data_IF_680911454081
#
_entry.id   IF_680911454081
#
_cell.length_a   1.000
_cell.length_b   1.000
_cell.length_c   1.000
_cell.angle_alpha   90.00
_cell.angle_beta   90.00
_cell.angle_gamma   90.00
#
_symmetry.space_group_name_H-M   'P 1'
#
loop_
_entity.id
_entity.type
_entity.pdbx_description
1 polymer ?
#
# COMPACT_ATOMS: atom_id res chain seq x y z
N UNK A 1 -52.33 -8.31 -83.11
CA UNK A 1 -52.25 -7.50 -82.09
C UNK A 1 -52.33 -8.65 -80.38
N UNK A 2 -51.09 -7.88 -79.71
CA UNK A 2 -50.61 -8.45 -78.56
C UNK A 2 -49.97 -9.66 -78.22
N UNK A 3 -48.86 -10.02 -78.55
CA UNK A 3 -47.92 -10.09 -77.50
C UNK A 3 -47.40 -10.81 -77.01
N UNK A 4 -46.04 -12.01 -77.00
CA UNK A 4 -45.87 -13.11 -76.84
C UNK A 4 -44.96 -12.64 -75.44
N UNK A 5 -45.13 -13.32 -74.14
CA UNK A 5 -43.73 -13.49 -73.40
C UNK A 5 -43.57 -14.94 -73.28
N UNK A 6 -42.49 -15.33 -73.22
CA UNK A 6 -42.24 -16.54 -72.34
C UNK A 6 -40.85 -16.98 -72.18
N UNK A 7 -39.42 -17.22 -71.21
CA UNK A 7 -38.54 -17.92 -71.29
C UNK A 7 -37.07 -17.41 -71.77
N UNK A 8 -36.28 -16.87 -71.04
CA UNK A 8 -34.70 -17.77 -70.44
C UNK A 8 -34.07 -16.56 -69.90
N UNK A 9 -33.81 -17.00 -68.37
CA UNK A 9 -32.46 -17.70 -67.99
C UNK A 9 -31.19 -17.08 -68.08
N UNK A 10 -30.61 -16.30 -66.90
CA UNK A 10 -29.43 -16.80 -66.61
C UNK A 10 -28.92 -15.57 -65.60
N UNK A 11 -28.29 -16.73 -64.59
CA UNK A 11 -27.58 -15.92 -63.26
C UNK A 11 -25.73 -15.27 -63.34
N UNK A 12 -25.52 -14.89 -63.46
CA UNK A 12 -24.42 -14.21 -62.71
C UNK A 12 -23.88 -12.69 -63.22
N UNK A 13 -23.47 -12.21 -61.67
CA UNK A 13 -23.09 -10.55 -61.51
C UNK A 13 -22.31 -11.08 -60.66
N UNK A 14 -20.97 -10.70 -61.30
CA UNK A 14 -19.77 -10.51 -60.51
C UNK A 14 -19.25 -9.41 -59.48
N UNK A 15 -18.57 -9.38 -58.48
CA UNK A 15 -17.61 -8.81 -57.93
C UNK A 15 -17.01 -7.71 -59.03
N UNK A 16 -17.12 -6.41 -58.39
CA UNK A 16 -16.58 -5.08 -58.67
C UNK A 16 -16.20 -4.44 -57.79
N UNK A 17 -14.93 -4.39 -56.94
CA UNK A 17 -14.62 -3.32 -56.35
C UNK A 17 -14.11 -2.25 -56.58
N UNK A 18 -14.75 -1.04 -55.28
CA UNK A 18 -14.85 0.30 -55.72
C UNK A 18 -13.99 0.77 -54.28
N UNK A 19 -12.60 1.53 -54.85
CA UNK A 19 -11.83 1.35 -53.98
C UNK A 19 -12.47 3.07 -53.47
N UNK A 20 -12.55 3.01 -51.73
CA UNK A 20 -12.63 4.43 -51.08
C UNK A 20 -11.29 4.28 -50.13
N UNK A 21 -10.54 5.31 -50.31
CA UNK A 21 -9.68 5.66 -48.95
C UNK A 21 -10.43 6.07 -47.82
N UNK A 22 -10.44 5.15 -46.81
CA UNK A 22 -10.42 5.10 -45.41
C UNK A 22 -9.39 5.17 -44.71
N UNK A 23 -8.95 5.83 -44.61
CA UNK A 23 -7.47 6.22 -43.18
C UNK A 23 -8.41 6.27 -41.98
N UNK A 24 -9.06 5.20 -41.72
CA UNK A 24 -9.64 5.00 -40.43
C UNK A 24 -9.57 3.22 -40.05
N UNK A 25 -8.45 2.48 -40.14
CA UNK A 25 -8.66 1.23 -39.19
C UNK A 25 -7.98 1.25 -38.47
N UNK A 26 -8.77 1.18 -37.35
CA UNK A 26 -8.57 1.32 -35.90
C UNK A 26 -8.58 2.25 -34.89
N UNK A 27 -9.63 2.17 -34.07
CA UNK A 27 -9.66 3.52 -33.24
C UNK A 27 -8.07 3.38 -32.57
N UNK A 28 -7.94 4.86 -32.50
CA UNK A 28 -6.36 4.33 -31.83
C UNK A 28 -6.82 4.61 -30.19
N UNK A 29 -6.91 4.10 -29.69
CA UNK A 29 -6.88 4.23 -28.37
C UNK A 29 -5.85 4.42 -27.59
N UNK A 30 -6.36 6.09 -27.78
CA UNK A 30 -5.28 6.41 -26.85
C UNK A 30 -5.61 6.57 -25.48
N UNK A 31 -5.54 4.85 -24.71
CA UNK A 31 -5.26 5.41 -23.51
C UNK A 31 -4.59 6.19 -22.93
N UNK A 32 -5.11 7.51 -22.06
CA UNK A 32 -4.31 8.38 -21.49
C UNK A 32 -3.81 7.80 -20.88
N UNK A 33 -1.96 8.05 -20.63
CA UNK A 33 -1.02 7.34 -19.56
C UNK A 33 -1.34 7.67 -18.49
N UNK A 34 -0.71 6.04 -17.56
CA UNK A 34 -1.52 6.53 -15.85
C UNK A 34 0.07 6.85 -15.34
N UNK A 35 0.19 6.80 -14.15
CA UNK A 35 1.19 6.92 -12.93
C UNK A 35 0.44 5.79 -11.92
N UNK A 36 1.17 4.28 -12.03
CA UNK A 36 0.41 3.47 -11.35
C UNK A 36 1.44 3.37 -9.96
N UNK A 37 0.56 3.57 -8.74
CA UNK A 37 1.67 3.30 -7.79
C UNK A 37 1.36 1.09 -7.58
N UNK A 38 2.58 1.14 -6.77
CA UNK A 38 2.84 -0.52 -6.53
C UNK A 38 3.25 -0.68 -5.39
N UNK A 39 2.86 -1.35 -4.33
CA UNK A 39 3.24 -1.62 -2.97
C UNK A 39 4.11 -3.02 -3.30
N UNK A 40 5.29 -3.16 -2.65
CA UNK A 40 6.25 -4.45 -2.54
C UNK A 40 6.53 -4.69 -1.09
N UNK A 41 6.32 -6.07 -0.60
CA UNK A 41 7.10 -6.10 0.92
C UNK A 41 8.38 -6.74 0.86
N UNK A 42 9.51 -6.30 1.79
CA UNK A 42 11.21 -6.93 1.57
C UNK A 42 11.69 -7.25 2.97
N UNK A 43 11.18 -8.39 3.17
CA UNK A 43 12.19 -8.70 4.53
C UNK A 43 13.52 -8.40 4.55
N UNK A 44 14.29 -8.42 3.07
CA UNK A 44 15.63 -7.80 3.36
C UNK A 44 16.37 -6.91 2.99
N UNK A 45 15.09 -5.42 2.99
CA UNK A 45 15.39 -4.31 2.96
C UNK A 45 16.03 -3.89 4.61
N UNK A 46 16.76 -3.28 4.48
CA UNK A 46 17.48 -2.52 5.65
C UNK A 46 16.43 -2.31 6.82
N UNK A 47 17.06 -2.73 7.99
CA UNK A 47 16.16 -2.28 8.85
C UNK A 47 16.34 -0.57 9.70
N UNK A 48 15.61 0.21 9.53
CA UNK A 48 15.75 1.58 9.93
C UNK A 48 14.82 1.80 11.40
N UNK A 49 15.35 3.15 11.86
CA UNK A 49 14.66 3.71 13.47
C UNK A 49 13.48 4.66 12.58
N UNK A 50 13.21 5.61 13.71
CA UNK A 50 12.69 6.59 13.47
C UNK A 50 13.06 7.74 12.70
N UNK A 51 14.49 7.83 12.87
CA UNK A 51 14.88 9.24 11.82
C UNK A 51 15.78 8.03 10.62
N UNK A 52 15.73 7.33 10.31
CA UNK A 52 16.10 6.32 9.03
C UNK A 52 17.34 6.00 9.09
N UNK A 53 18.03 6.06 9.89
CA UNK A 53 19.42 5.47 10.24
C UNK A 53 19.19 3.96 10.66
N UNK A 54 19.94 3.04 10.01
CA UNK A 54 20.18 1.37 10.86
C UNK A 54 19.69 1.58 11.89
N UNK A 55 18.87 0.33 12.58
CA UNK A 55 18.59 -0.16 13.53
C UNK A 55 18.67 -1.90 14.21
N UNK A 56 18.80 -2.01 15.18
CA UNK A 56 19.55 -3.20 16.22
C UNK A 56 18.29 -3.46 16.68
N UNK A 57 18.30 -4.75 16.90
CA UNK A 57 16.99 -5.54 17.71
C UNK A 57 17.76 -5.36 19.39
N UNK A 58 17.30 -4.63 20.22
CA UNK A 58 17.45 -4.44 21.72
C UNK A 58 17.73 -5.58 22.52
N UNK A 59 19.23 -6.02 23.24
CA UNK A 59 18.77 -6.95 24.48
C UNK A 59 17.57 -7.15 24.70
N UNK A 60 17.38 -8.39 25.18
CA UNK A 60 16.00 -8.63 25.92
C UNK A 60 14.79 -8.82 24.85
N UNK A 61 14.89 -8.18 23.65
CA UNK A 61 14.16 -8.19 22.49
C UNK A 61 14.26 -9.80 22.02
N UNK A 62 13.35 -9.94 21.18
CA UNK A 62 13.47 -10.93 19.61
C UNK A 62 12.74 -10.28 18.86
N UNK A 63 12.45 -10.72 17.74
CA UNK A 63 12.05 -10.37 16.39
C UNK A 63 12.05 -11.43 15.57
N UNK A 64 10.82 -11.47 14.23
CA UNK A 64 10.31 -11.80 13.35
C UNK A 64 10.06 -11.12 11.97
N UNK A 65 10.23 -11.20 10.88
CA UNK A 65 9.69 -10.51 9.64
C UNK A 65 8.21 -11.05 9.07
N UNK A 66 7.18 -10.57 9.42
CA UNK A 66 6.04 -10.92 9.19
C UNK A 66 5.75 -11.55 7.29
N UNK A 67 4.95 -12.27 7.14
CA UNK A 67 4.72 -12.35 5.67
C UNK A 67 3.18 -11.41 5.50
N UNK A 68 3.47 -10.44 4.91
CA UNK A 68 2.60 -9.47 5.04
C UNK A 68 1.91 -9.20 4.05
N UNK A 69 0.74 -10.14 3.84
CA UNK A 69 -0.17 -10.21 2.34
C UNK A 69 -0.65 -8.99 1.72
N UNK A 70 -1.17 -8.13 3.09
CA UNK A 70 -2.05 -7.14 1.90
C UNK A 70 -1.56 -5.89 2.97
N UNK A 71 -1.73 -4.52 2.50
CA UNK A 71 -1.16 -3.16 3.00
C UNK A 71 -2.48 -2.06 2.76
N UNK A 72 -2.61 -1.36 3.83
CA UNK A 72 -3.22 0.11 3.04
C UNK A 72 -2.77 1.73 3.18
N UNK A 73 -2.80 2.43 2.49
CA UNK A 73 -2.21 3.88 2.78
C UNK A 73 -3.51 4.92 2.58
N UNK A 74 -3.45 5.55 3.40
CA UNK A 74 -4.47 6.77 3.55
C UNK A 74 -4.27 8.06 2.91
N UNK A 75 -2.46 8.22 2.93
CA UNK A 75 -2.19 9.24 1.79
C UNK A 75 -0.65 9.35 1.55
N UNK A 76 -0.47 9.71 -0.06
CA UNK A 76 0.84 9.66 -0.92
C UNK A 76 1.02 10.73 -1.45
N UNK A 77 2.47 11.52 -1.24
CA UNK A 77 2.86 12.60 -1.97
C UNK A 77 4.33 12.61 -2.19
N UNK A 78 4.11 13.03 -3.29
CA UNK A 78 5.80 13.19 -4.14
C UNK A 78 6.32 14.55 -3.14
N UNK A 79 7.52 14.63 -3.04
CA UNK A 79 8.35 15.53 -2.35
C UNK A 79 9.35 16.06 -3.17
N UNK A 80 9.58 17.36 -4.06
CA UNK A 80 11.00 17.60 -5.34
C UNK A 80 11.72 17.61 -4.12
N UNK A 81 12.26 18.15 -2.74
CA UNK A 81 13.56 18.46 -1.69
C UNK A 81 12.70 17.99 -0.68
N UNK A 82 13.93 17.56 0.10
CA UNK A 82 14.35 17.28 1.22
C UNK A 82 13.64 18.61 2.36
N UNK A 83 13.28 19.70 1.87
CA UNK A 83 13.35 20.64 2.58
C UNK A 83 11.57 21.05 2.31
N UNK A 84 10.58 19.95 1.66
CA UNK A 84 9.34 20.28 0.84
C UNK A 84 8.87 19.90 2.13
N UNK A 85 7.60 20.31 2.97
CA UNK A 85 6.69 20.38 4.26
C UNK A 85 5.99 19.54 3.90
N UNK A 86 5.55 18.32 4.57
CA UNK A 86 4.15 17.11 4.84
C UNK A 86 3.14 18.35 4.12
N UNK A 87 2.63 18.08 2.91
CA UNK A 87 1.21 18.73 2.66
C UNK A 87 1.70 19.38 1.19
N UNK A 88 3.20 19.87 1.24
CA UNK A 88 3.48 21.30 0.13
C UNK A 88 3.85 20.83 -1.13
N UNK A 89 4.06 19.38 -1.45
CA UNK A 89 4.42 18.22 -2.27
C UNK A 89 3.00 17.66 -3.11
N UNK A 90 3.40 17.34 -4.17
CA UNK A 90 2.47 16.67 -5.46
C UNK A 90 1.75 15.71 -4.43
N UNK A 91 0.40 15.40 -3.85
CA UNK A 91 -0.34 14.62 -3.25
C UNK A 91 -1.04 14.07 -4.70
N UNK A 92 -0.63 12.64 -4.42
CA UNK A 92 -0.98 11.33 -5.39
C UNK A 92 -2.57 10.78 -5.01
N UNK A 93 -2.27 10.72 -3.38
CA UNK A 93 -3.66 10.43 -3.20
C UNK A 93 -3.47 10.54 -1.57
N UNK A 94 -5.50 10.63 -1.73
CA UNK A 94 -5.83 10.82 -0.04
C UNK A 94 -6.85 9.76 -0.04
N UNK A 95 -6.70 9.09 1.01
CA UNK A 95 -7.96 8.36 1.45
C UNK A 95 -8.88 8.71 2.22
N UNK A 96 -10.26 8.18 2.06
CA UNK A 96 -11.51 8.11 3.05
C UNK A 96 -11.15 8.55 4.42
N UNK A 97 -12.03 9.46 5.04
CA UNK A 97 -11.59 9.63 6.18
C UNK A 97 -13.37 10.50 6.93
N UNK A 98 -13.33 9.74 7.91
CA UNK A 98 -15.22 9.74 8.40
C UNK A 98 -14.53 10.44 9.52
N UNK A 99 -15.92 11.69 10.72
CA UNK A 99 -15.67 12.14 11.70
C UNK A 99 -17.38 10.91 12.48
N UNK A 100 -17.37 10.08 11.80
CA UNK A 100 -17.99 8.79 12.55
C UNK A 100 -17.07 8.43 13.68
N UNK A 101 -17.46 8.32 15.30
CA UNK A 101 -17.07 7.62 16.17
C UNK A 101 -15.59 9.07 16.85
N UNK A 102 -16.32 10.27 16.16
CA UNK A 102 -16.42 11.51 17.01
C UNK A 102 -14.82 11.91 16.16
N UNK A 103 -13.87 12.30 16.49
CA UNK A 103 -12.93 12.95 16.47
C UNK A 103 -12.56 11.98 14.81
N UNK A 104 -12.02 13.22 13.66
CA UNK A 104 -11.67 12.92 12.61
C UNK A 104 -10.80 11.42 12.18
N UNK A 105 -11.15 10.91 11.31
CA UNK A 105 -10.28 9.07 11.20
C UNK A 105 -10.65 8.95 10.05
N UNK A 106 -9.31 8.08 9.52
CA UNK A 106 -9.31 6.84 8.05
C UNK A 106 -10.70 6.12 8.37
N UNK A 107 -11.59 6.53 7.77
CA UNK A 107 -12.74 5.17 7.43
C UNK A 107 -12.09 3.55 6.53
N UNK A 108 -11.80 3.00 7.70
CA UNK A 108 -11.81 1.83 7.43
C UNK A 108 -12.08 1.18 6.17
N UNK A 109 -13.60 0.88 6.75
CA UNK A 109 -14.42 0.64 5.22
C UNK A 109 -14.74 0.61 4.00
N UNK A 110 -13.65 2.17 3.55
CA UNK A 110 -13.48 2.24 2.55
C UNK A 110 -11.98 2.46 1.82
N UNK A 111 -11.14 1.82 2.95
CA UNK A 111 -9.95 1.96 2.83
C UNK A 111 -9.84 0.65 1.25
N UNK A 112 -8.50 1.36 0.30
CA UNK A 112 -7.57 0.94 -0.03
C UNK A 112 -6.51 -0.03 -0.49
N UNK A 113 -6.79 -1.63 -0.71
CA UNK A 113 -5.81 -2.51 -0.31
C UNK A 113 -5.22 -2.78 -1.64
N UNK A 114 -3.68 -2.96 -1.53
CA UNK A 114 -2.90 -4.02 -2.14
C UNK A 114 -1.59 -5.06 -1.46
N UNK A 115 -1.64 -5.98 -2.03
CA UNK A 115 -0.69 -7.04 -2.10
C UNK A 115 0.91 -6.90 -2.61
N UNK A 116 1.62 -7.46 -2.29
CA UNK A 116 2.69 -7.62 -2.55
C UNK A 116 2.98 -7.92 -4.02
N UNK A 117 3.58 -6.69 -4.87
CA UNK A 117 3.44 -6.62 -6.36
C UNK A 117 2.46 -6.28 -6.49
N UNK A 118 1.28 -5.66 -6.25
CA UNK A 118 0.27 -5.12 -6.78
C UNK A 118 0.01 -3.89 -6.83
N UNK A 119 -0.98 -3.36 -7.40
CA UNK A 119 -1.24 -1.98 -7.65
C UNK A 119 -2.14 -1.58 -6.96
N UNK A 120 -1.97 -0.61 -5.96
CA UNK A 120 -2.67 0.14 -5.23
C UNK A 120 -3.54 1.37 -5.42
N UNK A 121 -3.08 2.01 -6.35
CA UNK A 121 -3.61 2.40 -7.08
C UNK A 121 -3.23 3.03 -8.67
N UNK A 122 -4.40 3.69 -9.38
CA UNK A 122 -3.96 4.11 -11.27
C UNK A 122 -4.31 5.22 -11.53
N UNK A 123 -4.14 6.43 -11.44
CA UNK A 123 -4.30 7.43 -11.74
C UNK A 123 -3.94 8.43 -13.16
N UNK A 124 -4.81 9.11 -14.02
CA UNK A 124 -4.25 9.45 -15.38
C UNK A 124 -3.01 10.81 -14.40
N UNK A 125 -1.92 10.38 -15.95
CA UNK A 125 -0.75 11.53 -15.38
C UNK A 125 -0.80 12.88 -15.32
N UNK A 126 -2.17 13.26 -16.87
CA UNK A 126 -2.30 14.85 -16.25
C UNK A 126 -3.06 15.05 -15.10
N UNK A 127 -3.35 14.68 -14.15
CA UNK A 127 -3.42 15.28 -13.36
C UNK A 127 -2.44 15.04 -11.94
N UNK A 128 -1.54 14.65 -12.35
CA UNK A 128 -0.04 14.83 -11.59
C UNK A 128 0.72 15.85 -12.22
N UNK A 129 1.40 17.16 -11.54
CA UNK A 129 2.13 17.61 -11.74
C UNK A 129 3.73 17.37 -12.62
N UNK A 130 3.89 18.29 -13.53
CA UNK A 130 5.17 17.89 -13.93
C UNK A 130 6.35 18.59 -13.16
N UNK A 131 7.26 17.82 -13.07
CA UNK A 131 8.69 18.17 -12.08
C UNK A 131 9.30 16.65 -11.74
N UNK A 132 10.23 17.01 -10.73
CA UNK A 132 11.33 16.22 -10.28
C UNK A 132 11.32 16.20 -8.95
N UNK A 133 11.08 14.82 -8.85
CA UNK A 133 10.75 14.52 -7.41
C UNK A 133 12.24 13.70 -6.52
N UNK A 134 12.23 14.00 -5.41
CA UNK A 134 13.52 13.55 -4.55
C UNK A 134 12.69 12.32 -3.63
N UNK A 135 12.05 12.48 -3.23
CA UNK A 135 11.28 12.03 -1.98
C UNK A 135 9.64 11.53 -2.82
N UNK A 136 9.25 10.28 -1.37
CA UNK A 136 7.66 10.16 -1.19
C UNK A 136 8.01 9.76 -0.40
N UNK A 137 6.32 10.23 0.13
CA UNK A 137 6.27 10.17 1.84
C UNK A 137 4.50 9.16 1.81
N UNK A 138 4.35 8.41 2.65
CA UNK A 138 3.14 8.02 2.43
C UNK A 138 2.73 7.47 3.86
N UNK A 139 1.41 7.80 4.47
CA UNK A 139 0.81 7.78 5.70
C UNK A 139 0.07 6.10 5.65
N UNK A 140 1.04 5.01 5.78
CA UNK A 140 -0.06 3.92 5.92
C UNK A 140 -1.47 3.60 7.33
N UNK A 141 -1.57 3.12 6.44
CA UNK A 141 -3.04 3.15 7.50
C UNK A 141 -3.33 1.71 8.34
N UNK A 142 -3.21 0.23 7.27
CA UNK A 142 -3.20 -0.98 7.47
C UNK A 142 -2.12 -1.75 6.97
N UNK A 143 -1.83 -2.93 7.82
CA UNK A 143 -0.48 -3.80 6.79
C UNK A 143 -1.75 -5.17 7.88
N UNK A 144 -1.60 -6.22 7.00
CA UNK A 144 -1.84 -7.61 7.34
C UNK A 144 -0.85 -8.92 7.13
N UNK A 145 -0.22 -9.78 7.76
CA UNK A 145 0.03 -10.67 7.56
C UNK A 145 0.63 -11.97 8.34
N UNK A 146 0.98 -12.93 8.51
CA UNK A 146 1.23 -14.21 9.09
C UNK A 146 2.11 -13.85 9.96
N UNK A 147 1.96 -14.32 11.09
CA UNK A 147 3.46 -14.30 12.04
C UNK A 147 3.65 -15.54 12.87
N UNK A 148 4.48 -16.02 13.09
CA UNK A 148 4.66 -17.61 13.96
C UNK A 148 4.64 -17.01 15.62
N UNK A 149 4.15 -17.71 16.12
CA UNK A 149 3.68 -17.95 17.74
C UNK A 149 4.28 -19.35 17.87
N UNK A 150 4.69 -19.64 19.51
CA UNK A 150 5.33 -21.01 20.11
C UNK A 150 4.31 -20.67 21.03
N UNK A 151 3.24 -21.85 20.99
CA UNK A 151 2.51 -22.07 21.96
C UNK A 151 2.12 -23.91 22.38
N UNK A 152 2.18 -23.65 23.92
CA UNK A 152 2.25 -25.00 24.54
C UNK A 152 3.45 -26.25 23.70
N UNK A 153 4.44 -25.06 23.15
CA UNK A 153 5.66 -26.04 22.39
C UNK A 153 5.24 -26.48 20.99
N UNK A 154 4.07 -26.17 20.50
CA UNK A 154 3.81 -26.26 19.41
C UNK A 154 4.23 -24.44 18.46
N UNK A 155 4.83 -24.82 17.13
CA UNK A 155 5.07 -23.54 16.51
C UNK A 155 3.43 -23.33 16.17
N UNK A 156 2.49 -22.22 16.16
CA UNK A 156 1.37 -22.02 14.98
C UNK A 156 1.77 -20.95 14.22
N UNK A 157 0.99 -20.90 13.16
CA UNK A 157 1.03 -19.38 12.34
C UNK A 157 -0.47 -18.66 12.54
N UNK A 158 -0.19 -17.50 12.81
CA UNK A 158 -1.78 -16.53 12.94
C UNK A 158 -1.62 -15.53 12.18
N UNK A 159 -2.37 -14.70 11.88
CA UNK A 159 -2.80 -13.73 10.81
C UNK A 159 -2.89 -12.49 12.27
N UNK A 160 -2.14 -11.62 11.68
CA UNK A 160 -1.82 -10.19 12.32
C UNK A 160 -2.81 -8.77 11.53
N UNK A 161 -3.26 -8.62 12.25
CA UNK A 161 -3.98 -7.15 11.67
C UNK A 161 -3.04 -6.05 12.37
N UNK A 162 -2.89 -4.68 11.80
CA UNK A 162 -2.12 -3.72 12.32
C UNK A 162 -2.54 -2.43 11.74
N UNK A 163 -3.18 -1.99 12.91
CA UNK A 163 -3.97 -0.70 12.50
C UNK A 163 -2.72 0.86 12.62
N UNK A 164 -1.69 0.89 11.35
CA UNK A 164 -0.44 2.04 11.50
C UNK A 164 -0.89 3.11 11.71
N UNK A 165 -2.20 3.42 10.94
CA UNK A 165 -2.93 5.16 10.47
C UNK A 165 -3.05 5.98 12.23
N UNK A 166 -2.92 7.24 11.72
CA UNK A 166 -3.27 8.24 12.86
C UNK A 166 -4.72 7.76 14.01
N UNK A 167 -5.20 7.59 13.15
CA UNK A 167 -6.66 7.49 13.93
C UNK A 167 -7.35 6.74 12.89
N UNK A 168 -8.10 5.69 12.81
CA UNK A 168 -8.75 4.80 12.27
C UNK A 168 -10.10 4.57 13.05
N UNK A 169 -11.20 4.82 12.04
CA UNK A 169 -12.67 4.02 12.55
C UNK A 169 -12.89 3.02 11.82
N UNK A 170 -13.31 1.67 12.66
CA UNK A 170 -13.17 0.49 12.48
C UNK A 170 -14.97 -0.09 12.67
N UNK A 171 -15.44 -0.25 11.90
CA UNK A 171 -16.70 -1.13 12.20
C UNK A 171 -16.49 -2.66 12.58
N UNK A 172 -15.92 -3.44 11.26
CA UNK A 172 -15.09 -4.81 11.69
C UNK A 172 -14.21 -4.93 11.36
N UNK A 173 -13.14 -5.99 12.06
CA UNK A 173 -11.90 -6.71 11.08
C UNK A 173 -12.38 -8.24 10.79
N UNK A 174 -12.13 -8.82 9.62
CA UNK A 174 -12.24 -9.78 9.28
C UNK A 174 -10.67 -10.61 9.09
N UNK A 175 -10.78 -11.19 10.13
CA UNK A 175 -9.10 -11.97 9.85
C UNK A 175 -9.99 -13.90 9.82
N UNK A 176 -9.32 -14.78 8.64
CA UNK A 176 -9.72 -15.58 8.28
C UNK A 176 -11.36 -16.44 8.83
N UNK A 177 -12.10 -15.26 8.07
CA UNK A 177 -13.77 -15.24 8.56
C UNK A 177 -14.29 -15.36 9.64
N UNK A 178 -13.29 -14.74 10.66
CA UNK A 178 -13.11 -14.39 11.98
C UNK A 178 -13.29 -13.00 11.60
N UNK A 179 -15.17 -12.71 12.48
CA UNK A 179 -15.39 -11.27 12.37
C UNK A 179 -15.21 -10.67 13.99
N UNK A 180 -14.51 -9.28 13.75
CA UNK A 180 -13.98 -8.79 15.66
C UNK A 180 -14.94 -7.81 15.28
N UNK A 181 -15.69 -7.27 15.95
CA UNK A 181 -16.89 -6.28 16.05
C UNK A 181 -15.70 -4.98 16.96
N UNK A 182 -15.67 -3.71 15.97
CA UNK A 182 -15.08 -2.81 16.81
C UNK A 182 -16.19 -1.77 16.98
N UNK A 183 -16.56 -1.17 16.20
CA UNK A 183 -17.16 -0.21 15.88
C UNK A 183 -17.15 1.16 16.67
N UNK A 184 -15.46 1.27 16.62
CA UNK A 184 -15.34 2.81 17.22
C UNK A 184 -13.75 3.17 16.56
N UNK A 185 -13.39 4.48 17.15
CA UNK A 185 -12.26 5.14 16.52
C UNK A 185 -10.93 4.75 17.38
N UNK A 186 -10.17 3.80 16.90
CA UNK A 186 -8.76 3.35 16.83
C UNK A 186 -7.08 4.18 16.97
N UNK A 187 -6.54 4.27 17.71
CA UNK A 187 -5.39 5.10 17.83
C UNK A 187 -4.21 4.86 17.20
N UNK A 188 -3.45 4.60 16.43
CA UNK A 188 -1.50 4.06 15.95
C UNK A 188 -1.50 3.27 17.01
N UNK A 189 -1.14 2.22 16.47
CA UNK A 189 -0.65 0.75 17.12
C UNK A 189 -1.92 -0.19 17.55
N UNK A 190 -3.20 0.36 17.17
CA UNK A 190 -4.23 -1.05 17.68
C UNK A 190 -3.93 -2.04 16.84
N UNK A 191 -4.24 -3.40 16.92
CA UNK A 191 -4.09 -4.45 16.93
C UNK A 191 -4.65 -5.89 16.70
N UNK A 192 -5.16 -6.81 15.84
CA UNK A 192 -6.29 -7.68 15.75
C UNK A 192 -5.34 -9.06 15.18
N UNK A 193 -5.42 -9.97 16.42
CA UNK A 193 -4.28 -11.04 16.04
C UNK A 193 -5.62 -12.59 15.82
N UNK A 194 -5.74 -13.17 14.69
CA UNK A 194 -6.27 -14.55 14.81
C UNK A 194 -5.44 -15.57 14.58
N UNK A 195 -5.47 -16.71 15.31
CA UNK A 195 -5.23 -18.26 15.14
C UNK A 195 -6.16 -19.09 15.57
N UNK A 196 -6.21 -20.75 14.73
CA UNK A 196 -6.71 -21.40 14.87
C UNK A 196 -8.24 -21.33 14.96
N UNK A 197 -8.60 -20.29 14.78
CA UNK A 197 -10.41 -19.51 15.18
C UNK A 197 -10.41 -18.88 16.68
N UNK A 198 -9.23 -19.25 16.79
CA UNK A 198 -9.15 -17.51 18.52
C UNK A 198 -8.32 -16.44 17.97
N UNK A 199 -9.51 -15.25 18.43
CA UNK A 199 -9.39 -13.83 18.45
C UNK A 199 -9.04 -13.46 19.51
N UNK A 200 -7.91 -12.05 19.16
CA UNK A 200 -7.37 -11.50 20.56
C UNK A 200 -7.04 -9.81 19.72
N UNK A 201 -7.09 -9.05 20.66
CA UNK A 201 -7.18 -7.60 20.10
C UNK A 201 -6.15 -6.89 21.10
N UNK A 202 -5.25 -5.55 21.26
CA UNK A 202 -4.40 -5.28 21.71
C UNK A 202 -4.53 -3.84 21.44
N UNK A 203 -3.54 -2.83 22.11
CA UNK A 203 -3.36 -1.52 21.53
C UNK A 203 -1.86 -1.45 22.24
N UNK A 204 -0.79 -1.27 21.01
CA UNK A 204 0.97 -1.02 21.33
C UNK A 204 0.61 0.12 22.20
N UNK A 205 1.77 0.21 22.66
CA UNK A 205 1.80 1.84 23.84
C UNK A 205 2.29 2.91 22.66
N UNK A 206 1.74 3.89 23.15
CA UNK A 206 2.21 5.52 22.23
C UNK A 206 3.44 5.58 21.82
N UNK A 207 3.83 5.93 20.36
CA UNK A 207 4.82 6.18 20.03
C UNK A 207 5.70 4.86 19.68
N UNK A 208 5.42 3.99 19.95
CA UNK A 208 5.93 2.46 19.93
C UNK A 208 6.43 1.92 18.46
N UNK A 209 5.27 2.20 17.76
CA UNK A 209 5.47 1.91 16.33
C UNK A 209 6.42 2.75 15.77
N UNK A 210 7.45 2.15 14.83
CA UNK A 210 8.57 2.82 14.08
C UNK A 210 7.72 2.99 12.87
N UNK A 211 8.41 4.76 12.64
CA UNK A 211 7.27 5.04 11.02
C UNK A 211 8.91 5.72 10.63
N UNK A 212 9.88 5.53 9.60
CA UNK A 212 11.03 6.00 9.29
C UNK A 212 10.92 7.00 8.43
N UNK A 213 11.51 8.62 8.87
CA UNK A 213 11.52 9.67 8.09
C UNK A 213 13.17 10.21 8.46
N UNK A 214 14.14 9.77 7.41
CA UNK A 214 15.06 10.84 7.08
C UNK A 214 15.17 11.89 6.48
N UNK A 215 14.13 12.65 6.99
CA UNK A 215 14.07 14.04 6.47
C UNK A 215 13.65 14.71 8.28
N UNK A 216 13.84 14.24 8.77
CA UNK A 216 13.69 14.76 10.63
C UNK A 216 14.05 15.86 10.80
N UNK A 217 15.31 16.15 10.67
CA UNK A 217 15.94 17.56 10.69
C UNK A 217 15.15 18.95 9.68
N UNK A 218 15.06 18.55 8.46
CA UNK A 218 14.72 19.30 7.61
C UNK A 218 13.46 19.79 6.86
N UNK A 219 12.35 18.47 7.39
CA UNK A 219 10.95 18.22 6.96
C UNK A 219 10.29 17.36 7.73
N UNK A 220 10.25 17.95 9.23
CA UNK A 220 9.80 16.70 10.22
C UNK A 220 7.72 16.69 10.10
N UNK A 221 7.85 15.39 10.53
CA UNK A 221 6.32 14.68 10.26
C UNK A 221 5.87 14.58 11.63
N UNK A 222 4.70 14.78 12.12
CA UNK A 222 3.67 15.48 13.13
C UNK A 222 3.98 13.82 13.51
N UNK A 223 4.16 13.36 15.16
CA UNK A 223 4.11 12.44 15.86
C UNK A 223 2.64 11.96 15.54
N UNK A 224 2.65 10.27 15.73
CA UNK A 224 1.41 9.59 15.15
C UNK A 224 0.97 9.86 14.14
N UNK A 225 1.58 10.30 13.05
CA UNK A 225 1.28 10.81 11.46
C UNK A 225 1.33 9.97 10.93
N UNK A 226 1.94 8.63 10.81
CA UNK A 226 2.40 7.89 10.44
C UNK A 226 2.65 7.04 8.89
N UNK A 227 3.14 8.38 9.03
CA UNK A 227 3.78 9.00 7.23
C UNK A 227 5.59 8.22 7.40
N UNK A 228 5.86 7.21 6.32
CA UNK A 228 6.77 6.99 6.19
C UNK A 228 7.52 7.75 5.27
N UNK A 229 8.94 8.03 5.15
CA UNK A 229 9.54 9.13 4.22
C UNK A 229 10.53 8.11 3.40
N UNK A 230 10.67 8.15 2.02
CA UNK A 230 11.66 7.28 1.14
C UNK A 230 11.99 8.19 0.09
N UNK A 231 13.32 8.04 -0.30
CA UNK A 231 14.48 8.78 -1.34
C UNK A 231 14.30 7.98 -2.46
N UNK A 232 14.02 8.62 -3.42
CA UNK A 232 14.66 8.21 -4.74
C UNK A 232 16.08 8.08 -5.35
N UNK A 233 16.21 6.87 -5.63
CA UNK A 233 17.45 6.49 -5.72
C UNK A 233 18.22 7.30 -7.01
N UNK A 234 17.51 7.52 -8.24
CA UNK A 234 17.48 8.09 -8.99
C UNK A 234 16.22 9.05 -9.09
N UNK A 235 15.87 10.67 -9.24
CA UNK A 235 14.93 11.56 -9.25
C UNK A 235 13.87 10.79 -9.91
N UNK A 236 12.62 11.35 -9.82
CA UNK A 236 11.39 10.70 -10.63
C UNK A 236 11.25 11.70 -11.42
N UNK A 237 11.04 11.74 -12.45
CA UNK A 237 10.73 12.73 -13.33
C UNK A 237 9.46 12.97 -13.74
N UNK A 238 8.81 13.83 -14.42
CA UNK A 238 7.29 13.60 -14.73
C UNK A 238 7.62 14.95 -15.78
N UNK A 239 7.55 14.78 -16.87
CA UNK A 239 7.50 15.75 -18.28
C UNK A 239 6.35 16.43 -18.45
N UNK A 240 5.18 15.75 -18.66
CA UNK A 240 3.97 16.00 -18.90
C UNK A 240 3.49 15.96 -20.23
N UNK A 241 4.56 14.81 -20.77
CA UNK A 241 4.58 14.41 -22.21
C UNK A 241 4.87 12.91 -22.47
N UNK A 242 4.78 12.67 -21.32
CA UNK A 242 3.98 10.88 -21.27
C UNK A 242 3.46 10.71 -22.32
N UNK A 243 3.79 9.15 -23.16
CA UNK A 243 2.99 8.44 -23.87
C UNK A 243 2.22 7.06 -23.26
N UNK A 244 3.12 6.51 -22.45
CA UNK A 244 3.32 5.58 -21.79
C UNK A 244 2.81 5.47 -20.30
N UNK A 245 2.61 4.69 -19.59
CA UNK A 245 2.18 4.23 -18.36
C UNK A 245 3.54 4.09 -17.28
N UNK A 246 3.63 4.92 -16.55
CA UNK A 246 4.76 5.70 -15.44
C UNK A 246 4.48 4.44 -14.39
N UNK A 247 5.66 3.50 -13.70
CA UNK A 247 5.49 2.49 -12.56
C UNK A 247 6.40 3.51 -11.69
N UNK A 248 5.51 4.06 -10.69
CA UNK A 248 6.37 3.82 -9.00
C UNK A 248 6.59 2.54 -7.54
N UNK A 249 6.65 1.84 -7.66
CA UNK A 249 6.97 0.89 -6.84
C UNK A 249 7.32 1.42 -5.09
N UNK A 250 6.69 1.12 -4.42
CA UNK A 250 6.71 1.44 -2.87
C UNK A 250 7.05 0.18 -2.15
N UNK A 251 8.58 0.12 -2.21
CA UNK A 251 9.25 -1.17 -1.11
C UNK A 251 9.05 -0.73 -0.03
N UNK A 252 8.42 -1.74 0.85
CA UNK A 252 8.41 -1.19 2.35
C UNK A 252 9.49 -2.21 3.10
N UNK A 253 9.89 -1.82 3.82
CA UNK A 253 10.71 -2.85 5.02
C UNK A 253 10.56 -3.32 5.82
N UNK A 254 9.87 -4.72 5.84
CA UNK A 254 9.64 -5.43 6.72
C UNK A 254 10.56 -6.76 7.31
N UNK A 255 11.68 -6.30 7.25
CA UNK A 255 12.60 -6.90 8.12
C UNK A 255 12.55 -7.20 9.51
N UNK A 256 12.22 -7.50 10.25
CA UNK A 256 12.23 -7.60 11.67
C UNK A 256 11.35 -6.83 12.25
N UNK A 257 10.60 -6.51 11.57
CA UNK A 257 9.30 -5.32 11.50
C UNK A 257 8.42 -6.03 13.24
N UNK A 258 8.05 -7.05 13.37
CA UNK A 258 7.29 -7.39 14.59
C UNK A 258 8.33 -7.46 15.43
N UNK A 259 8.55 -7.00 16.72
CA UNK A 259 9.50 -7.33 18.06
C UNK A 259 8.76 -7.09 19.26
N UNK A 260 8.91 -7.78 19.81
CA UNK A 260 8.51 -8.20 21.26
C UNK A 260 9.60 -8.22 22.88
N UNK A 261 9.43 -8.14 23.69
CA UNK A 261 9.85 -8.41 24.93
C UNK A 261 10.53 -9.94 25.52
N UNK A 262 11.41 -10.47 25.27
CA UNK A 262 11.62 -11.76 25.43
C UNK A 262 11.72 -12.18 26.68
N UNK A 263 11.01 -13.30 27.30
CA UNK A 263 10.45 -13.65 28.36
C UNK A 263 11.70 -15.20 28.10
N UNK A 264 11.65 -16.24 27.37
CA UNK A 264 11.82 -17.18 27.36
C UNK A 264 13.27 -16.97 26.05
N UNK A 265 14.49 -16.97 26.18
CA UNK A 265 15.50 -16.81 25.10
C UNK A 265 15.52 -17.49 24.08
N UNK A 266 14.71 -18.44 23.43
CA UNK A 266 14.54 -18.97 22.30
C UNK A 266 14.10 -18.30 20.48
N UNK A 267 13.79 -17.53 20.79
CA UNK A 267 13.87 -16.32 19.26
C UNK A 267 11.78 -16.59 19.29
N UNK A 268 11.34 -17.26 19.70
CA UNK A 268 9.56 -17.72 19.53
C UNK A 268 8.98 -16.55 20.17
N UNK A 269 7.84 -16.04 19.20
CA UNK A 269 6.77 -15.23 19.96
C UNK A 269 6.12 -15.96 21.46
N UNK A 270 6.08 -16.02 22.24
CA UNK A 270 5.27 -16.72 23.12
C UNK A 270 4.20 -15.86 24.25
N UNK A 271 3.43 -15.51 23.95
CA UNK A 271 2.44 -14.69 24.38
C UNK A 271 1.68 -15.28 25.74
N UNK A 272 1.76 -16.34 25.68
CA UNK A 272 1.22 -16.98 26.99
C UNK A 272 2.32 -17.02 27.95
N UNK A 273 4.08 -16.70 27.77
CA UNK A 273 4.26 -16.90 28.49
C UNK A 273 4.73 -15.43 29.26
N UNK A 274 4.17 -14.15 28.68
CA UNK A 274 3.78 -13.07 29.51
C UNK A 274 4.64 -11.57 28.27
N UNK A 275 5.11 -12.63 27.12
CA UNK A 275 6.07 -11.66 26.28
C UNK A 275 5.07 -10.14 25.26
N UNK A 276 5.64 -9.17 25.63
CA UNK A 276 4.40 -7.97 24.76
C UNK A 276 5.32 -7.73 23.03
N UNK A 277 4.38 -7.21 22.65
CA UNK A 277 4.30 -6.38 22.23
C UNK A 277 5.11 -4.78 21.92
N UNK A 278 6.54 -4.66 21.34
CA UNK A 278 7.30 -3.91 21.35
C UNK A 278 7.03 -2.81 20.29
N UNK A 279 7.04 -3.47 18.96
CA UNK A 279 6.81 -2.69 17.88
C UNK A 279 6.25 -3.55 16.82
N UNK A 280 6.05 -2.98 15.54
CA UNK A 280 5.00 -3.88 14.68
C UNK A 280 5.02 -2.78 13.97
N UNK A 281 5.96 -1.29 13.24
CA UNK A 281 5.41 -0.41 12.56
C UNK A 281 6.64 -0.71 11.29
N UNK A 282 7.01 -0.25 9.95
CA UNK A 282 8.12 -0.43 9.10
C UNK A 282 9.18 -0.15 9.47
N UNK A 283 10.19 -0.99 8.46
CA UNK A 283 11.11 -0.63 8.93
C UNK A 283 12.08 0.03 7.69
N UNK A 284 11.43 0.85 7.05
CA UNK A 284 11.94 1.89 5.73
C UNK A 284 11.30 1.72 4.32
N UNK A 285 11.50 2.38 3.64
CA UNK A 285 10.85 2.73 2.08
C UNK A 285 11.97 3.39 1.37
N UNK A 286 11.59 2.08 0.10
CA UNK A 286 13.01 2.43 -1.22
C UNK A 286 11.69 2.68 -1.84
N UNK A 287 11.74 3.36 -2.60
CA UNK A 287 10.94 3.54 -4.02
C UNK A 287 11.48 3.60 -5.42
N UNK A 288 11.34 2.82 -6.21
CA UNK A 288 11.77 2.59 -7.22
C UNK A 288 10.74 2.94 -8.25
N UNK A 289 11.35 3.41 -9.71
CA UNK A 289 10.44 3.81 -11.09
C UNK A 289 11.00 3.32 -12.30
N UNK A 290 9.94 3.08 -12.99
CA UNK A 290 9.98 2.22 -14.22
C UNK A 290 8.59 2.69 -15.40
N UNK A 291 9.51 3.23 -16.49
CA UNK A 291 8.34 3.28 -17.99
C UNK A 291 8.66 2.11 -18.72
#
# INVERSE_FOLDING_TARGET
>A
MSYLKYCFLAIALGLMSCNSDSEDCCPINNQEPQLIIKFKFNPEQLRLNNLGELSVIPEGNASQSPNFQTMSANYIEFAPSASTILGDGEIIYEGPKTDVGGALAIDFNQAVFAGNNETFISIPLSQVSSGQYNWVRVSLAYQEGDIQLLSNGNLIEGTLASFVGFNTYIDDINLNNQIISVNENKLQGFWAFEALGFTTSGQAPEGATTVPNPLFETSPIPQGSCVVTGQFSTPFQISGEETQDVEVSLSFSTNQSFEWTEVNPDGFYEPSAGEQLVDMGLRGLIPYHSN
#
